data_IF_595821974916
#
_entry.id   IF_595821974916
#
_cell.length_a   1.000
_cell.length_b   1.000
_cell.length_c   1.000
_cell.angle_alpha   90.00
_cell.angle_beta   90.00
_cell.angle_gamma   90.00
#
_symmetry.space_group_name_H-M   'P 1'
#
loop_
_entity.id
_entity.type
_entity.pdbx_description
1 polymer ?
#
# COMPACT_ATOMS: atom_id res chain seq x y z
N UNK A 1 12.35 -22.73 -7.60
CA UNK A 1 10.83 -21.75 -7.07
C UNK A 1 10.73 -20.79 -8.50
N UNK A 2 9.67 -20.77 -9.37
CA UNK A 2 9.46 -20.50 -10.87
C UNK A 2 8.63 -18.66 -10.53
N UNK A 3 9.22 -17.90 -10.93
CA UNK A 3 8.46 -16.20 -10.74
C UNK A 3 7.91 -16.21 -12.05
N UNK A 4 6.03 -15.89 -11.92
CA UNK A 4 5.55 -15.64 -12.96
C UNK A 4 5.17 -14.19 -13.13
N UNK A 5 5.23 -13.25 -14.10
CA UNK A 5 5.08 -12.11 -13.76
C UNK A 5 3.84 -12.03 -15.10
N UNK A 6 3.10 -11.13 -14.75
CA UNK A 6 1.14 -10.40 -15.41
C UNK A 6 1.96 -8.86 -15.94
N UNK A 7 1.61 -8.72 -16.86
CA UNK A 7 2.00 -7.16 -17.09
C UNK A 7 0.61 -6.89 -17.73
N UNK A 8 0.02 -5.91 -16.40
CA UNK A 8 -1.49 -5.76 -17.20
C UNK A 8 -2.55 -5.32 -15.65
N UNK A 9 -3.50 -5.28 -15.48
CA UNK A 9 -4.59 -4.49 -14.62
C UNK A 9 -4.71 -5.53 -13.92
N UNK A 10 -4.97 -5.45 -12.03
CA UNK A 10 -4.68 -6.36 -11.79
C UNK A 10 -5.96 -7.63 -11.75
N UNK A 11 -7.11 -7.22 -12.25
CA UNK A 11 -8.65 -7.50 -12.96
C UNK A 11 -8.21 -8.80 -13.68
N UNK A 12 -7.28 -8.36 -14.70
CA UNK A 12 -6.86 -9.32 -15.65
C UNK A 12 -6.09 -10.68 -15.58
N UNK A 13 -4.89 -10.66 -14.28
CA UNK A 13 -4.25 -11.10 -13.64
C UNK A 13 -5.27 -12.14 -12.42
N UNK A 14 -6.22 -11.85 -12.46
CA UNK A 14 -7.18 -12.59 -11.16
C UNK A 14 -8.27 -13.42 -12.41
N UNK A 15 -7.92 -13.38 -13.43
CA UNK A 15 -8.80 -14.36 -14.40
C UNK A 15 -7.70 -16.06 -14.64
N UNK A 16 -6.64 -15.97 -13.97
CA UNK A 16 -5.33 -16.48 -14.47
C UNK A 16 -5.21 -17.62 -12.64
N UNK A 17 -5.68 -17.08 -11.65
CA UNK A 17 -5.37 -17.14 -10.91
C UNK A 17 -6.64 -17.90 -9.50
N UNK A 18 -6.63 -19.05 -9.44
CA UNK A 18 -7.34 -19.61 -8.32
C UNK A 18 -7.43 -19.73 -7.16
N UNK A 19 -6.38 -19.42 -6.48
CA UNK A 19 -5.69 -19.51 -5.24
C UNK A 19 -4.53 -18.90 -5.12
N UNK A 20 -4.39 -17.94 -3.98
CA UNK A 20 -3.16 -17.99 -3.53
C UNK A 20 -2.98 -17.90 -2.09
N UNK A 21 -1.61 -18.31 -1.51
CA UNK A 21 -1.77 -17.98 0.04
C UNK A 21 -1.33 -16.90 0.90
N UNK A 22 -0.76 -15.93 0.21
CA UNK A 22 -1.22 -15.06 0.58
C UNK A 22 -1.07 -13.72 -0.69
N UNK A 23 -1.47 -12.64 -0.29
CA UNK A 23 -1.25 -11.16 -1.37
C UNK A 23 -0.97 -10.03 -0.59
N UNK A 24 0.53 -9.67 -1.17
CA UNK A 24 1.58 -8.59 -0.71
C UNK A 24 1.33 -7.38 -2.23
N UNK A 25 0.75 -6.23 -1.74
CA UNK A 25 0.37 -5.25 -2.94
C UNK A 25 0.75 -3.98 -2.25
N UNK A 26 1.19 -3.21 -3.47
CA UNK A 26 1.22 -1.66 -3.07
C UNK A 26 0.73 -1.28 -4.21
N UNK A 27 -0.78 -0.96 -3.86
CA UNK A 27 -1.54 0.09 -5.15
C UNK A 27 -1.48 1.24 -5.00
N UNK A 28 -2.17 1.84 -5.71
CA UNK A 28 -2.66 3.34 -6.05
C UNK A 28 -3.01 3.97 -4.83
N UNK A 29 -2.50 5.10 -3.81
CA UNK A 29 -2.72 5.79 -3.02
C UNK A 29 -3.74 7.25 -3.52
N UNK A 30 -4.82 7.04 -2.14
CA UNK A 30 -5.90 7.74 -2.14
C UNK A 30 -5.72 9.55 -2.86
N UNK A 31 -6.68 10.10 -2.37
CA UNK A 31 -6.23 11.19 -3.70
C UNK A 31 -5.59 12.43 -3.19
N UNK A 32 -5.42 12.31 -1.60
CA UNK A 32 -4.97 13.45 -0.89
C UNK A 32 -3.65 13.47 -0.55
N UNK A 33 -2.89 12.12 -1.16
CA UNK A 33 -1.51 11.70 -1.42
C UNK A 33 -1.23 12.52 -2.85
N UNK A 34 -1.97 12.12 -3.60
CA UNK A 34 -2.27 11.92 -4.80
C UNK A 34 -1.55 13.75 -4.92
N UNK A 35 -2.53 14.77 -4.48
CA UNK A 35 -3.09 15.92 -4.71
C UNK A 35 -2.12 17.16 -4.02
N UNK A 36 -1.39 16.11 -3.10
CA UNK A 36 0.39 17.13 -2.17
C UNK A 36 1.20 16.55 -2.54
N UNK A 37 1.25 15.09 -3.27
CA UNK A 37 2.49 14.55 -4.23
C UNK A 37 2.98 15.97 -5.66
N UNK A 38 1.40 16.42 -6.08
CA UNK A 38 1.09 16.88 -7.42
C UNK A 38 1.48 18.63 -7.04
N UNK A 39 1.09 19.08 -5.87
CA UNK A 39 1.16 20.17 -5.62
C UNK A 39 2.60 20.71 -5.09
N UNK A 40 3.34 19.68 -4.83
CA UNK A 40 4.99 19.92 -4.71
C UNK A 40 5.33 20.29 -6.02
N UNK A 41 5.04 19.74 -6.91
CA UNK A 41 5.63 19.75 -8.29
C UNK A 41 5.80 21.13 -9.25
N UNK A 42 4.18 22.05 -8.60
CA UNK A 42 3.75 23.40 -8.95
C UNK A 42 4.79 24.34 -8.86
N UNK A 43 5.22 23.95 -7.37
CA UNK A 43 5.50 25.56 -6.54
C UNK A 43 7.05 25.38 -5.81
N UNK A 44 8.26 24.44 -6.31
CA UNK A 44 9.20 24.13 -5.67
C UNK A 44 10.13 24.39 -6.55
N UNK A 45 11.32 25.91 -6.70
CA UNK A 45 12.51 25.92 -6.68
C UNK A 45 13.36 24.76 -6.57
N UNK A 46 13.86 23.52 -6.58
CA UNK A 46 14.63 22.49 -6.52
C UNK A 46 15.81 23.30 -6.75
N UNK A 47 17.13 23.37 -5.92
CA UNK A 47 18.08 23.54 -5.50
C UNK A 47 19.09 23.23 -6.71
N UNK A 48 18.75 21.88 -7.15
CA UNK A 48 19.69 21.15 -7.96
C UNK A 48 19.05 20.66 -9.30
N UNK A 49 18.25 21.53 -9.74
CA UNK A 49 17.38 20.94 -11.50
C UNK A 49 16.74 19.70 -11.42
N UNK A 50 16.59 18.81 -10.37
CA UNK A 50 15.75 17.66 -10.54
C UNK A 50 14.21 17.82 -10.81
N UNK A 51 14.00 17.16 -12.14
CA UNK A 51 12.94 17.15 -12.56
C UNK A 51 11.87 16.27 -11.63
N UNK A 52 11.01 16.60 -10.98
CA UNK A 52 10.06 15.82 -10.25
C UNK A 52 9.10 15.43 -11.34
N UNK A 53 8.81 13.74 -11.60
CA UNK A 53 8.01 13.12 -12.33
C UNK A 53 6.49 13.36 -11.45
N UNK A 54 5.42 13.74 -12.38
CA UNK A 54 3.93 13.39 -11.93
C UNK A 54 3.93 12.16 -11.67
N UNK A 55 2.92 12.14 -10.97
CA UNK A 55 2.24 10.94 -10.69
C UNK A 55 1.39 10.31 -11.79
N UNK A 56 1.18 9.24 -12.99
CA UNK A 56 1.17 9.14 -13.90
C UNK A 56 -0.31 8.17 -13.96
N UNK A 57 -0.86 7.76 -12.92
CA UNK A 57 -2.04 6.90 -12.71
C UNK A 57 -3.06 7.80 -11.85
N UNK A 58 -4.19 6.96 -11.79
CA UNK A 58 -4.90 7.48 -10.68
C UNK A 58 -5.35 7.61 -9.54
N UNK A 59 -5.70 8.27 -8.61
CA UNK A 59 -6.18 7.92 -7.10
C UNK A 59 -6.30 6.67 -6.78
N UNK A 60 -6.06 6.43 -6.37
CA UNK A 60 -7.55 5.20 -5.72
C UNK A 60 -8.80 5.17 -4.99
N UNK A 61 -9.82 5.45 -5.23
CA UNK A 61 -11.23 5.14 -4.39
C UNK A 61 -11.70 4.30 -3.63
N UNK A 62 -12.29 5.22 -2.56
CA UNK A 62 -12.49 3.57 -1.76
C UNK A 62 -13.39 2.60 -2.33
N UNK A 63 -14.38 2.78 -3.33
CA UNK A 63 -15.03 1.66 -3.80
C UNK A 63 -13.90 0.41 -4.41
N UNK A 64 -12.56 1.51 -4.95
CA UNK A 64 -11.74 0.70 -5.77
C UNK A 64 -11.16 -0.51 -4.50
N UNK A 65 -10.90 0.28 -3.02
CA UNK A 65 -10.37 -0.44 -2.12
C UNK A 65 -11.47 -1.97 -2.01
N UNK A 66 -12.93 -1.48 -2.14
CA UNK A 66 -13.57 -2.58 -1.59
C UNK A 66 -13.53 -3.50 -2.78
N UNK A 67 -13.23 -3.55 -4.42
CA UNK A 67 -13.15 -3.80 -5.27
C UNK A 67 -12.11 -5.39 -5.19
N UNK A 68 -10.97 -4.16 -5.05
CA UNK A 68 -9.78 -5.28 -4.77
C UNK A 68 -10.08 -6.32 -3.87
N UNK A 69 -10.30 -5.61 -2.37
CA UNK A 69 -10.32 -6.94 -1.13
C UNK A 69 -11.11 -7.51 -1.72
N UNK A 70 -12.49 -7.53 -1.95
CA UNK A 70 -13.61 -8.66 -2.51
C UNK A 70 -13.27 -9.71 -3.06
N UNK A 71 -12.27 -9.33 -4.24
CA UNK A 71 -12.02 -10.11 -5.57
C UNK A 71 -10.68 -10.82 -4.70
N UNK A 72 -9.83 -10.45 -3.72
CA UNK A 72 -8.71 -11.33 -3.78
C UNK A 72 -9.29 -11.92 -1.99
N UNK A 73 -10.02 -11.33 -1.55
CA UNK A 73 -10.04 -11.74 -0.15
C UNK A 73 -10.99 -13.43 -0.31
N UNK A 74 -11.77 -13.89 -1.52
CA UNK A 74 -11.93 -14.81 -1.87
C UNK A 74 -11.13 -16.21 -2.30
N UNK A 75 -10.26 -15.76 -2.81
CA UNK A 75 -8.88 -16.49 -3.54
C UNK A 75 -8.20 -16.88 -2.37
N UNK A 76 -7.46 -15.35 -1.42
CA UNK A 76 -6.49 -15.70 -0.31
C UNK A 76 -6.69 -16.36 0.55
N UNK A 77 -6.21 -17.81 0.70
CA UNK A 77 -6.32 -18.65 1.97
C UNK A 77 -5.57 -18.07 3.32
N UNK A 78 -4.60 -17.45 3.18
CA UNK A 78 -3.47 -16.47 4.13
C UNK A 78 -3.79 -15.45 4.20
N UNK A 79 -2.67 -14.38 4.60
CA UNK A 79 -2.78 -13.23 4.87
C UNK A 79 -3.10 -12.21 3.47
N UNK A 80 -3.60 -11.40 3.83
CA UNK A 80 -3.34 -10.02 2.90
C UNK A 80 -2.82 -8.98 3.65
N UNK A 81 -1.60 -8.05 2.64
CA UNK A 81 -1.28 -7.38 3.05
C UNK A 81 -1.56 -6.19 1.72
N UNK A 82 -1.81 -4.81 2.46
CA UNK A 82 -1.90 -3.99 1.21
C UNK A 82 -0.93 -2.73 1.89
N UNK A 83 -0.28 -1.98 0.94
CA UNK A 83 0.35 -0.62 1.32
C UNK A 83 -0.90 0.27 0.54
N UNK A 84 -0.73 1.65 1.66
CA UNK A 84 -1.86 2.10 1.58
C UNK A 84 -1.35 3.94 2.47
N UNK A 85 -2.46 4.89 2.02
CA UNK A 85 -2.15 6.55 2.29
C UNK A 85 -2.75 6.31 3.67
N UNK A 86 -3.38 7.49 4.28
CA UNK A 86 -3.65 7.59 5.72
C UNK A 86 -5.49 7.80 5.48
N UNK A 87 -5.63 8.68 4.17
CA UNK A 87 -7.26 8.66 3.46
C UNK A 87 -8.06 7.09 3.56
N UNK A 88 -7.41 6.32 2.92
CA UNK A 88 -7.90 5.03 2.45
C UNK A 88 -7.83 3.67 4.03
N UNK A 89 -7.23 4.05 4.79
CA UNK A 89 -6.83 3.38 6.32
C UNK A 89 -8.70 2.84 6.42
N UNK A 90 -9.50 3.43 6.56
CA UNK A 90 -11.19 3.52 6.81
C UNK A 90 -11.86 2.42 5.62
N UNK A 91 -11.25 2.58 4.50
CA UNK A 91 -12.05 1.86 3.28
C UNK A 91 -11.04 0.45 3.26
N UNK A 92 -9.84 0.34 3.72
CA UNK A 92 -9.53 -1.24 3.58
C UNK A 92 -10.06 -1.62 4.72
N UNK A 93 -9.67 -1.15 6.42
CA UNK A 93 -10.76 -1.85 7.77
C UNK A 93 -12.09 -2.25 7.26
N UNK A 94 -13.10 -1.42 6.28
CA UNK A 94 -14.50 -1.90 6.37
C UNK A 94 -14.64 -2.79 5.49
N UNK A 95 -13.70 -3.14 4.08
CA UNK A 95 -13.76 -3.84 3.15
C UNK A 95 -12.95 -5.55 3.44
N UNK A 96 -12.22 -5.30 4.68
CA UNK A 96 -12.06 -6.65 5.41
C UNK A 96 -12.94 -7.36 6.29
N UNK A 97 -13.37 -6.42 6.95
CA UNK A 97 -14.71 -6.69 7.56
C UNK A 97 -15.87 -7.37 6.96
N UNK A 98 -16.00 -6.78 5.91
CA UNK A 98 -17.27 -7.19 5.35
C UNK A 98 -16.74 -8.23 4.36
N UNK A 99 -15.19 -8.77 4.08
CA UNK A 99 -15.01 -9.67 3.40
C UNK A 99 -15.00 -10.93 4.43
N UNK A 100 -15.36 -10.68 5.95
CA UNK A 100 -15.18 -11.44 7.39
C UNK A 100 -13.88 -12.09 7.80
N UNK A 101 -12.88 -11.56 7.08
CA UNK A 101 -11.66 -11.18 7.54
C UNK A 101 -11.16 -11.14 8.81
N UNK A 102 -10.39 -11.03 9.57
CA UNK A 102 -9.80 -10.27 10.86
C UNK A 102 -9.23 -9.01 10.71
N UNK A 103 -9.26 -8.03 11.01
CA UNK A 103 -8.34 -6.95 10.51
C UNK A 103 -7.37 -6.54 11.94
N UNK A 104 -6.48 -6.03 11.58
CA UNK A 104 -5.47 -5.22 12.58
C UNK A 104 -5.57 -3.64 12.73
N UNK A 105 -4.89 -3.01 13.80
CA UNK A 105 -4.48 -1.73 13.46
C UNK A 105 -3.54 -1.27 12.42
N UNK A 106 -3.89 -0.35 12.01
CA UNK A 106 -2.91 -0.04 10.60
C UNK A 106 -1.84 -0.34 10.90
N UNK A 107 -0.39 -0.38 10.11
CA UNK A 107 0.82 -0.76 10.70
C UNK A 107 1.17 0.02 10.10
N UNK A 108 2.00 0.98 10.93
CA UNK A 108 2.66 2.77 10.06
C UNK A 108 4.59 2.25 9.63
N UNK A 109 4.41 2.64 8.76
CA UNK A 109 5.81 2.24 7.68
C UNK A 109 6.41 3.45 7.81
N UNK A 110 7.61 4.55 8.92
CA UNK A 110 8.05 5.20 8.76
C UNK A 110 8.90 5.42 7.97
N UNK A 111 9.08 6.84 7.37
CA UNK A 111 9.80 7.32 6.29
C UNK A 111 11.02 7.48 7.04
N UNK A 112 12.64 7.10 7.18
CA UNK A 112 13.76 7.90 7.96
C UNK A 112 14.47 8.79 6.97
N UNK A 113 13.50 10.52 7.53
CA UNK A 113 14.40 11.56 6.81
C UNK A 113 12.84 12.50 5.75
N UNK A 114 11.99 12.60 6.18
CA UNK A 114 10.83 12.77 5.64
C UNK A 114 11.10 14.09 4.68
N UNK A 115 10.77 14.39 3.39
CA UNK A 115 10.85 15.96 3.55
C UNK A 115 10.02 16.87 4.19
N UNK A 116 9.99 17.66 5.03
CA UNK A 116 9.37 18.96 5.41
C UNK A 116 9.01 19.81 4.61
N UNK A 117 8.10 19.97 4.28
CA UNK A 117 8.00 20.94 3.14
C UNK A 117 5.61 21.22 3.05
N UNK A 118 5.87 22.49 3.24
CA UNK A 118 4.24 22.93 3.54
C UNK A 118 4.05 23.85 5.13
N UNK A 119 3.23 23.94 5.50
CA UNK A 119 2.54 24.64 6.85
C UNK A 119 2.00 23.88 7.43
N UNK A 120 2.18 22.73 7.22
CA UNK A 120 1.59 21.67 8.25
C UNK A 120 2.85 20.34 8.93
N UNK A 121 1.92 19.48 9.68
CA UNK A 121 2.60 18.86 9.82
C UNK A 121 3.26 17.64 8.69
N UNK A 122 3.78 17.28 8.95
CA UNK A 122 4.53 16.65 7.16
C UNK A 122 4.14 14.83 7.83
N UNK A 123 4.17 14.41 6.48
CA UNK A 123 3.69 12.92 6.52
C UNK A 123 4.62 12.11 6.89
N UNK A 124 5.08 11.34 7.52
CA UNK A 124 6.30 10.69 8.22
C UNK A 124 6.09 9.23 7.80
N UNK A 125 4.78 8.73 7.38
CA UNK A 125 4.31 7.19 7.53
C UNK A 125 3.76 7.09 6.33
N UNK A 126 3.80 5.83 5.52
CA UNK A 126 2.89 5.25 4.44
C UNK A 126 2.26 3.90 5.44
N UNK A 127 1.19 3.26 5.50
CA UNK A 127 0.61 2.13 6.58
C UNK A 127 0.25 0.97 5.56
N UNK A 128 0.38 -0.24 6.26
CA UNK A 128 -0.02 -1.82 5.51
C UNK A 128 -0.96 -1.70 6.36
N UNK A 129 -2.26 -2.18 5.77
CA UNK A 129 -3.26 -2.60 5.97
C UNK A 129 -3.37 -3.93 6.15
N UNK A 130 -3.27 -4.83 7.19
CA UNK A 130 -3.09 -6.38 7.31
C UNK A 130 -4.48 -7.25 7.87
N UNK A 131 -4.97 -8.19 7.22
CA UNK A 131 -5.76 -9.01 7.19
C UNK A 131 -5.39 -10.63 7.47
N UNK A 132 -6.29 -11.14 7.62
CA UNK A 132 -6.14 -12.71 7.31
C UNK A 132 -7.01 -13.61 8.04
N UNK A 133 -7.83 -14.89 7.68
CA UNK A 133 -9.16 -15.42 7.64
C UNK A 133 -8.95 -15.23 9.25
N UNK A 134 -10.27 -15.71 9.82
CA UNK A 134 -10.82 -16.38 11.22
C UNK A 134 -10.98 -17.42 11.14
N UNK A 135 -9.56 -18.27 10.89
CA UNK A 135 -9.32 -19.85 11.43
C UNK A 135 -9.02 -19.93 12.58
N UNK A 136 -8.95 -20.49 13.18
CA UNK A 136 -8.37 -21.38 13.86
C UNK A 136 -6.75 -21.50 14.26
N UNK A 137 -6.51 -21.94 12.95
CA UNK A 137 -4.95 -22.11 12.10
C UNK A 137 -3.94 -20.63 12.37
N UNK A 138 -4.54 -19.68 12.40
CA UNK A 138 -4.05 -18.54 12.54
C UNK A 138 -3.83 -17.57 13.68
N UNK A 139 -5.20 -18.06 14.75
CA UNK A 139 -5.31 -17.79 15.86
C UNK A 139 -3.76 -17.98 17.38
N UNK A 140 -2.63 -19.13 16.60
CA UNK A 140 -1.86 -19.30 17.33
C UNK A 140 -0.30 -18.79 17.03
N UNK A 141 -0.29 -17.82 16.25
CA UNK A 141 0.37 -17.10 15.64
C UNK A 141 1.19 -16.13 16.97
N UNK A 142 2.31 -16.12 17.19
CA UNK A 142 3.05 -15.03 18.02
C UNK A 142 2.49 -12.97 17.59
N UNK A 143 3.19 -12.41 18.33
CA UNK A 143 2.75 -11.07 18.31
C UNK A 143 3.98 -10.43 17.15
N UNK A 144 3.34 -9.73 16.14
CA UNK A 144 4.47 -9.21 15.29
C UNK A 144 5.11 -7.93 15.87
N UNK A 145 5.87 -7.15 15.32
CA UNK A 145 5.70 -5.73 15.83
C UNK A 145 5.02 -4.53 15.15
N UNK A 146 4.49 -3.78 16.05
CA UNK A 146 3.15 -2.73 15.47
C UNK A 146 3.62 -1.59 14.50
N UNK A 147 5.01 -1.36 14.17
CA UNK A 147 5.79 -0.33 13.40
C UNK A 147 6.94 -1.03 12.53
N UNK A 148 7.06 -0.03 11.56
CA UNK A 148 8.32 -0.55 10.99
C UNK A 148 9.48 0.68 10.58
N UNK A 149 10.34 1.11 10.61
CA UNK A 149 11.34 1.91 10.24
C UNK A 149 11.83 1.21 8.66
N UNK A 150 11.98 1.86 7.64
CA UNK A 150 11.88 1.55 6.25
C UNK A 150 12.93 2.92 5.99
N UNK A 151 14.23 2.90 5.19
CA UNK A 151 14.83 4.01 4.76
C UNK A 151 14.26 4.18 3.02
N UNK A 152 14.19 5.19 2.72
CA UNK A 152 13.71 5.40 0.96
C UNK A 152 14.70 4.91 0.27
N UNK A 153 14.23 4.16 -0.28
CA UNK A 153 15.44 3.78 -1.71
C UNK A 153 16.01 4.90 -2.31
N UNK A 154 17.22 4.68 -2.71
CA UNK A 154 17.82 6.07 -4.02
C UNK A 154 18.12 5.18 -4.94
N UNK A 155 17.88 6.04 -6.57
CA UNK A 155 18.50 5.70 -7.33
C UNK A 155 17.56 4.42 -7.96
N UNK A 156 16.86 3.96 -7.92
CA UNK A 156 16.13 3.26 -8.48
C UNK A 156 14.81 3.73 -9.83
N UNK A 157 14.91 4.98 -9.84
CA UNK A 157 14.08 5.79 -11.05
C UNK A 157 12.96 5.61 -10.99
N UNK A 158 11.98 4.86 -10.25
CA UNK A 158 10.92 4.92 -9.67
C UNK A 158 10.41 5.50 -8.29
N UNK A 159 9.17 6.50 -8.63
CA UNK A 159 8.75 7.71 -8.10
C UNK A 159 8.01 6.28 -6.55
N UNK A 160 8.38 6.90 -5.75
CA UNK A 160 8.01 5.61 -4.16
C UNK A 160 8.16 4.59 -4.04
N UNK A 161 9.27 4.07 -4.98
CA UNK A 161 9.95 3.09 -4.73
C UNK A 161 9.98 2.20 -3.15
N UNK A 162 9.78 1.07 -3.23
CA UNK A 162 9.28 0.38 -1.81
C UNK A 162 11.29 0.04 -1.42
N UNK A 163 11.89 -0.06 0.27
CA UNK A 163 12.86 -0.90 -0.41
C UNK A 163 12.38 -2.14 -0.12
N UNK A 164 13.70 -2.89 -0.22
CA UNK A 164 13.48 -4.14 -0.84
C UNK A 164 13.23 -5.02 0.22
N UNK A 165 13.58 -4.90 1.31
CA UNK A 165 13.94 -5.55 3.11
C UNK A 165 12.59 -5.51 3.56
N UNK A 166 11.19 -4.63 2.84
CA UNK A 166 10.41 -4.00 3.26
C UNK A 166 9.02 -4.92 2.27
N UNK A 167 9.21 -5.93 1.27
CA UNK A 167 8.15 -6.66 0.49
C UNK A 167 8.50 -8.00 0.76
#
# INVERSE_FOLDING_TARGET
MTAQLYLGRWQDALAQIDRVDAVITDPPYGARTHEATNAHIAGSDLPDGAERTAIAYDAMAPSEVHALVEAWASRCRGWILAMTSHDLIGAYEQAYRNAGRATFAPIPIIQKRPRLVGDGPASWAVYAMVSRPRTREFSTWGCLPGAYEAPTEKGVGIAGAKPIDLM
#
